data_IF_853355279611
#
_entry.id   IF_853355279611
#
_cell.length_a   1.000
_cell.length_b   1.000
_cell.length_c   1.000
_cell.angle_alpha   90.00
_cell.angle_beta   90.00
_cell.angle_gamma   90.00
#
_symmetry.space_group_name_H-M   'P 1'
#
loop_
_entity.id
_entity.type
_entity.pdbx_description
1 polymer ?
#
# COMPACT_ATOMS: atom_id res chain seq x y z
N UNK A 1 11.21 32.11 -4.02
CA UNK A 1 10.78 31.04 -4.31
C UNK A 1 11.03 29.85 -3.46
N UNK A 2 9.51 29.42 -3.59
CA UNK A 2 9.08 28.76 -1.93
C UNK A 2 9.99 27.04 -2.70
N UNK A 3 10.62 26.74 -1.54
CA UNK A 3 11.28 25.37 -1.66
C UNK A 3 10.66 24.71 -0.81
N UNK A 4 9.14 24.31 -1.29
CA UNK A 4 8.01 23.85 -0.88
C UNK A 4 8.91 22.13 -0.69
N UNK A 5 8.99 21.67 0.51
CA UNK A 5 9.96 20.36 0.99
C UNK A 5 9.46 19.26 0.43
N UNK A 6 9.53 18.82 -0.52
CA UNK A 6 9.38 17.49 -1.43
C UNK A 6 8.74 16.77 -0.09
N UNK A 7 7.35 15.85 0.01
CA UNK A 7 6.62 15.60 1.06
C UNK A 7 8.03 14.07 0.83
N UNK A 8 8.61 13.28 1.87
CA UNK A 8 8.65 11.97 1.62
C UNK A 8 7.76 11.10 1.17
N UNK A 9 8.07 10.15 -0.14
CA UNK A 9 7.06 8.59 0.16
C UNK A 9 7.15 8.01 1.14
N UNK A 10 5.73 8.10 1.30
CA UNK A 10 5.61 6.77 2.70
C UNK A 10 5.67 5.67 2.01
N UNK A 11 6.15 4.86 2.47
CA UNK A 11 6.08 2.78 2.14
C UNK A 11 5.28 2.38 3.41
N UNK A 12 4.43 1.54 3.17
CA UNK A 12 3.52 1.10 4.30
C UNK A 12 3.54 -0.34 3.85
N UNK A 13 3.86 -0.96 4.62
CA UNK A 13 4.41 -3.04 4.32
C UNK A 13 3.26 -3.65 5.01
N UNK A 14 1.80 -3.97 4.75
CA UNK A 14 0.82 -5.06 4.99
C UNK A 14 1.29 -6.37 5.18
N UNK A 15 1.38 -7.27 6.10
CA UNK A 15 1.01 -8.56 6.07
C UNK A 15 -0.49 -8.95 6.74
N UNK A 16 -1.60 -9.42 5.72
CA UNK A 16 -2.57 -9.87 6.26
C UNK A 16 -2.66 -11.34 6.79
N UNK A 17 -3.69 -10.88 7.99
CA UNK A 17 -3.70 -12.21 8.34
C UNK A 17 -4.13 -13.61 7.78
N UNK A 18 -3.75 -15.02 7.68
CA UNK A 18 -4.44 -15.55 7.12
C UNK A 18 -5.67 -16.02 6.76
N UNK A 19 -6.12 -16.48 5.47
CA UNK A 19 -7.03 -15.95 4.97
C UNK A 19 -8.31 -14.55 4.98
N UNK A 20 -7.17 -13.19 4.89
CA UNK A 20 -7.42 -11.88 4.79
C UNK A 20 -7.32 -10.98 3.71
N UNK A 21 -6.66 -11.81 3.02
CA UNK A 21 -5.94 -10.95 1.89
C UNK A 21 -6.99 -10.51 0.74
N UNK A 22 -7.69 -10.97 0.48
CA UNK A 22 -8.68 -10.36 -0.27
C UNK A 22 -10.00 -9.14 0.33
N UNK A 23 -9.69 -9.95 1.48
CA UNK A 23 -10.29 -8.24 2.36
C UNK A 23 -9.34 -7.40 2.55
N UNK A 24 -8.35 -7.47 2.85
CA UNK A 24 -7.09 -6.17 2.53
C UNK A 24 -7.01 -5.65 1.24
N UNK A 25 -6.99 -6.80 0.50
CA UNK A 25 -7.22 -5.84 -1.60
C UNK A 25 -8.53 -5.25 -1.44
N UNK A 26 -9.48 -5.53 -0.95
CA UNK A 26 -10.36 -4.25 -0.87
C UNK A 26 -10.40 -3.30 0.15
N UNK A 27 -9.84 -3.58 1.24
CA UNK A 27 -9.85 -2.16 1.57
C UNK A 27 -8.63 -1.13 1.65
N UNK A 28 -7.50 -1.59 0.37
CA UNK A 28 -6.68 -0.80 0.20
C UNK A 28 -7.18 0.09 -0.79
N UNK A 29 -8.20 -1.04 -1.94
CA UNK A 29 -8.89 0.15 -3.03
C UNK A 29 -9.47 0.81 -2.80
N UNK A 30 -10.76 0.83 -1.30
CA UNK A 30 -11.70 1.78 -0.73
C UNK A 30 -10.66 2.75 -0.01
N UNK A 31 -9.02 2.69 0.86
CA UNK A 31 -8.55 3.92 1.01
C UNK A 31 -8.16 4.80 0.11
N UNK A 32 -7.75 4.04 -1.15
CA UNK A 32 -7.09 4.81 -2.26
C UNK A 32 -8.26 5.98 -2.51
N UNK A 33 -9.68 5.10 -3.02
CA UNK A 33 -10.81 6.18 -3.22
C UNK A 33 -10.72 7.29 -1.73
N UNK A 34 -10.65 7.00 -0.50
CA UNK A 34 -10.95 8.16 0.37
C UNK A 34 -9.94 8.98 -0.08
N UNK A 35 -8.95 8.48 -0.13
CA UNK A 35 -7.31 9.53 -0.20
C UNK A 35 -7.31 10.21 -1.63
N UNK A 36 -8.10 9.71 -2.59
CA UNK A 36 -8.31 10.37 -3.71
C UNK A 36 -9.44 11.85 -3.54
N UNK A 37 -10.21 11.55 -2.75
CA UNK A 37 -11.53 12.51 -2.26
C UNK A 37 -11.04 13.39 -1.42
N UNK A 38 -10.84 13.17 -0.26
CA UNK A 38 -10.39 13.95 0.61
C UNK A 38 -8.74 14.64 1.13
N UNK A 39 -7.58 13.70 0.17
CA UNK A 39 -6.54 14.09 0.55
C UNK A 39 -5.66 14.59 -0.54
N UNK A 40 -6.03 16.05 -1.11
CA UNK A 40 -5.50 16.89 -2.16
C UNK A 40 -3.96 16.97 -2.09
N UNK A 41 -3.35 16.72 -1.35
CA UNK A 41 -2.06 16.81 -1.17
C UNK A 41 -1.30 15.58 -1.29
N UNK A 42 -2.25 14.54 -1.51
CA UNK A 42 -1.73 13.13 -1.69
C UNK A 42 -1.12 13.55 -3.21
N UNK A 43 -0.12 13.63 -4.32
CA UNK A 43 -0.05 13.48 -5.55
C UNK A 43 -0.20 12.42 -6.12
N UNK A 44 0.20 11.00 -5.89
CA UNK A 44 0.08 9.84 -5.76
C UNK A 44 -0.40 8.87 -4.77
N UNK A 45 -0.57 7.76 -4.97
CA UNK A 45 -0.93 6.57 -4.42
C UNK A 45 -1.19 5.29 -5.01
N UNK A 46 -0.25 4.59 -4.81
CA UNK A 46 -0.24 2.67 -5.19
C UNK A 46 -0.51 1.67 -4.18
N UNK A 47 -0.36 0.53 -5.00
CA UNK A 47 -0.22 -0.72 -4.39
C UNK A 47 0.21 -1.48 -5.10
N UNK A 48 1.18 -2.87 -4.42
CA UNK A 48 1.62 -3.64 -4.89
C UNK A 48 1.78 -4.84 -4.20
N UNK A 49 0.66 -5.99 -4.83
CA UNK A 49 0.71 -7.52 -4.33
C UNK A 49 2.45 -8.17 -4.37
N UNK A 50 3.07 -8.08 -3.28
CA UNK A 50 4.75 -8.63 -3.41
C UNK A 50 4.24 -10.54 -3.31
N UNK A 51 5.15 -10.99 -4.20
CA UNK A 51 5.57 -12.13 -3.92
C UNK A 51 6.37 -12.67 -3.32
N UNK A 52 6.88 -13.11 -2.16
CA UNK A 52 8.25 -13.73 -1.93
C UNK A 52 8.90 -14.58 -2.79
N UNK A 53 9.92 -13.81 -3.15
CA UNK A 53 10.37 -14.86 -3.91
C UNK A 53 11.71 -15.25 -3.44
N UNK A 54 11.78 -16.77 -2.74
CA UNK A 54 12.91 -17.63 -2.31
C UNK A 54 12.40 -18.16 -1.40
N UNK A 55 11.27 -18.26 -0.78
CA UNK A 55 10.71 -19.22 0.58
C UNK A 55 10.09 -20.22 0.24
N UNK A 56 11.04 -21.19 0.44
CA UNK A 56 10.55 -23.13 0.42
C UNK A 56 9.89 -23.26 1.53
N UNK A 57 8.48 -22.74 1.63
CA UNK A 57 7.71 -23.57 2.67
C UNK A 57 6.48 -22.60 2.17
N UNK A 58 5.46 -23.37 2.18
CA UNK A 58 4.27 -23.67 1.98
C UNK A 58 3.33 -22.86 2.75
N UNK A 59 3.80 -21.54 3.08
CA UNK A 59 2.84 -20.24 3.55
C UNK A 59 2.85 -19.25 2.51
N UNK A 60 1.68 -19.40 1.50
CA UNK A 60 1.85 -18.16 1.15
C UNK A 60 1.19 -16.82 1.41
N UNK A 61 2.32 -16.28 2.22
CA UNK A 61 2.59 -15.26 2.83
C UNK A 61 2.37 -13.90 1.73
N UNK A 62 0.99 -13.31 1.56
CA UNK A 62 0.67 -12.53 0.57
C UNK A 62 0.61 -11.20 1.52
N UNK A 63 1.93 -9.75 0.99
CA UNK A 63 2.18 -8.90 1.06
C UNK A 63 1.87 -7.86 0.01
N UNK A 64 1.47 -6.63 0.83
CA UNK A 64 1.11 -5.71 0.21
C UNK A 64 1.59 -4.36 0.49
N UNK A 65 2.38 -3.80 -0.55
CA UNK A 65 3.11 -2.63 -0.18
C UNK A 65 1.36 -1.47 -0.92
N UNK A 66 2.23 -0.35 -0.09
CA UNK A 66 1.08 0.76 -0.63
C UNK A 66 2.57 1.95 -0.45
N UNK A 67 2.34 2.91 -1.25
CA UNK A 67 3.59 4.17 -1.45
C UNK A 67 2.53 5.14 -1.84
N UNK A 68 2.80 6.23 -0.94
CA UNK A 68 2.26 7.55 -1.29
C UNK A 68 2.98 8.53 -1.35
N UNK A 69 2.16 9.86 -1.90
CA UNK A 69 2.86 11.22 -1.58
C UNK A 69 2.25 12.37 -1.84
#
# INVERSE_FOLDING_TARGET
MATTPIPPNVMVQIFPKPGKATRVEELIARAAEEVRQHESWISFYRYYKAKHVGSSSEAEDEEYIVVFR
#
